data_IF_579529980962
#
_entry.id   IF_579529980962
#
_cell.length_a   1.000
_cell.length_b   1.000
_cell.length_c   1.000
_cell.angle_alpha   90.00
_cell.angle_beta   90.00
_cell.angle_gamma   90.00
#
_symmetry.space_group_name_H-M   'P 1'
#
loop_
_entity.id
_entity.type
_entity.pdbx_description
1 polymer ?
#
# COMPACT_ATOMS: atom_id res chain seq x y z
N UNK A 1 17.04 -21.92 11.37
CA UNK A 1 16.88 -21.56 10.52
C UNK A 1 15.52 -22.55 10.30
N UNK A 2 14.25 -21.91 10.61
CA UNK A 2 13.10 -22.51 10.36
C UNK A 2 11.99 -22.04 8.86
N UNK A 3 12.07 -23.13 8.27
CA UNK A 3 11.16 -22.61 6.94
C UNK A 3 9.67 -23.02 7.08
N UNK A 4 8.76 -22.14 6.71
CA UNK A 4 7.39 -21.63 7.00
C UNK A 4 6.80 -21.40 6.25
N UNK A 5 5.60 -22.38 5.24
CA UNK A 5 4.73 -22.03 4.48
C UNK A 5 3.62 -21.33 4.69
N UNK A 6 2.99 -20.56 3.49
CA UNK A 6 2.17 -19.69 4.08
C UNK A 6 0.78 -20.75 4.21
N UNK A 7 0.09 -21.09 5.28
CA UNK A 7 -1.19 -21.62 5.09
C UNK A 7 -2.72 -20.34 5.31
N UNK A 8 -3.47 -21.69 4.91
CA UNK A 8 -4.43 -21.34 4.95
C UNK A 8 -5.36 -21.23 6.23
N UNK A 9 -4.71 -21.61 7.44
CA UNK A 9 -5.38 -21.28 8.46
C UNK A 9 -5.10 -19.95 9.50
N UNK A 10 -5.84 -19.41 10.24
CA UNK A 10 -5.24 -18.48 11.12
C UNK A 10 -4.01 -17.58 11.33
N UNK A 11 -4.26 -16.32 11.25
CA UNK A 11 -2.59 -15.97 11.09
C UNK A 11 -1.79 -16.22 12.65
N UNK A 12 -3.35 -16.73 14.19
CA UNK A 12 -2.23 -16.82 14.98
C UNK A 12 -1.74 -17.96 15.22
N UNK A 13 -2.46 -19.00 14.45
CA UNK A 13 -2.08 -20.61 14.33
C UNK A 13 -0.81 -21.17 14.29
N UNK A 14 -0.25 -20.31 13.30
CA UNK A 14 0.81 -20.69 12.18
C UNK A 14 1.80 -19.29 12.57
N UNK A 15 1.61 -18.30 12.14
CA UNK A 15 2.45 -16.83 11.86
C UNK A 15 2.94 -16.77 13.22
N UNK A 16 2.50 -16.37 14.32
CA UNK A 16 2.48 -15.39 15.07
C UNK A 16 3.34 -16.11 16.06
N UNK A 17 3.04 -17.29 15.97
CA UNK A 17 4.27 -18.12 16.80
C UNK A 17 5.66 -18.62 16.30
N UNK A 18 5.44 -18.66 15.16
CA UNK A 18 6.78 -18.80 14.23
C UNK A 18 7.24 -17.03 14.41
N UNK A 19 6.83 -16.40 13.98
CA UNK A 19 7.58 -14.81 13.88
C UNK A 19 8.18 -14.35 15.49
N UNK A 20 7.14 -14.33 16.63
CA UNK A 20 7.83 -14.29 17.95
C UNK A 20 8.67 -14.93 18.81
N UNK A 21 9.31 -15.87 17.86
CA UNK A 21 10.36 -16.78 18.30
C UNK A 21 11.44 -16.75 17.22
N UNK A 22 11.45 -15.70 16.63
CA UNK A 22 12.53 -15.73 15.41
C UNK A 22 13.46 -13.91 15.83
N UNK A 23 14.44 -13.88 15.27
CA UNK A 23 15.34 -12.72 15.45
C UNK A 23 15.32 -11.66 14.13
N UNK A 24 14.68 -12.76 12.81
CA UNK A 24 14.65 -11.93 11.64
C UNK A 24 13.66 -12.54 11.04
N UNK A 25 12.69 -12.31 10.19
CA UNK A 25 12.08 -13.08 9.34
C UNK A 25 12.04 -12.73 8.06
N UNK A 26 12.50 -13.58 7.57
CA UNK A 26 12.90 -13.32 5.31
C UNK A 26 11.45 -13.79 4.49
N UNK A 27 10.62 -13.03 4.16
CA UNK A 27 9.61 -13.01 3.19
C UNK A 27 9.96 -13.06 2.26
N UNK A 28 9.80 -14.70 1.27
CA UNK A 28 9.96 -15.13 -0.08
C UNK A 28 8.84 -15.27 -0.12
N UNK A 29 8.29 -13.91 -1.37
CA UNK A 29 6.83 -13.55 -1.84
C UNK A 29 7.15 -12.53 -2.99
N UNK A 30 5.64 -12.52 -2.92
CA UNK A 30 5.45 -10.70 -3.61
C UNK A 30 5.22 -9.82 -2.29
N UNK A 31 4.50 -8.63 -2.79
CA UNK A 31 3.94 -7.97 -1.48
C UNK A 31 2.93 -7.92 -1.12
N UNK A 32 2.10 -9.23 -1.64
CA UNK A 32 0.89 -9.66 -0.33
C UNK A 32 1.08 -10.19 0.30
N UNK A 33 2.56 -10.71 -0.09
CA UNK A 33 3.38 -11.86 0.99
C UNK A 33 3.59 -11.22 2.89
N UNK A 34 4.57 -9.59 2.37
CA UNK A 34 4.67 -8.62 2.71
C UNK A 34 3.87 -8.35 3.93
N UNK A 35 2.44 -8.56 3.07
CA UNK A 35 1.20 -7.41 3.72
C UNK A 35 0.62 -8.88 4.22
N UNK A 36 0.98 -9.88 4.53
CA UNK A 36 0.76 -10.59 5.79
C UNK A 36 1.32 -10.63 7.06
N UNK A 37 2.70 -10.57 6.81
CA UNK A 37 3.65 -10.72 7.57
C UNK A 37 4.32 -9.79 8.28
N UNK A 38 4.22 -8.48 7.62
CA UNK A 38 4.41 -7.14 8.21
C UNK A 38 4.00 -6.93 9.41
N UNK A 39 2.57 -7.21 9.10
CA UNK A 39 1.75 -6.50 10.80
C UNK A 39 2.10 -7.40 11.84
N UNK A 40 2.66 -8.62 12.04
CA UNK A 40 2.81 -9.56 13.13
C UNK A 40 4.54 -9.43 13.20
N UNK A 41 5.38 -8.77 12.58
CA UNK A 41 6.53 -8.56 12.64
C UNK A 41 6.89 -7.29 13.31
N UNK A 42 6.01 -6.27 12.49
CA UNK A 42 6.16 -5.25 13.76
C UNK A 42 5.48 -5.43 14.90
N UNK A 43 4.48 -5.85 15.37
CA UNK A 43 3.99 -6.03 16.78
C UNK A 43 4.68 -7.05 17.75
N UNK A 44 6.02 -8.27 17.19
CA UNK A 44 6.74 -8.53 17.90
C UNK A 44 8.02 -7.88 17.36
N UNK A 45 8.13 -6.76 17.12
CA UNK A 45 9.26 -6.04 17.18
C UNK A 45 10.86 -6.64 16.39
N UNK A 46 10.26 -7.84 15.24
CA UNK A 46 11.29 -8.60 14.79
C UNK A 46 11.46 -8.08 12.96
N UNK A 47 12.61 -7.86 12.91
CA UNK A 47 12.88 -7.56 11.90
C UNK A 47 12.91 -8.19 10.35
N UNK A 48 12.23 -7.18 9.46
CA UNK A 48 12.15 -8.30 8.29
C UNK A 48 13.02 -7.89 6.73
N UNK A 49 13.09 -9.13 6.07
CA UNK A 49 13.51 -8.71 4.91
C UNK A 49 12.37 -9.32 3.75
N UNK A 50 12.33 -8.66 2.63
CA UNK A 50 11.19 -9.05 1.52
C UNK A 50 12.53 -9.86 0.10
N UNK A 51 12.61 -10.98 0.10
CA UNK A 51 12.91 -11.79 -1.09
C UNK A 51 12.01 -11.57 -1.99
N UNK A 52 12.55 -11.25 -2.83
CA UNK A 52 11.75 -10.78 -4.10
C UNK A 52 11.66 -11.89 -5.17
N UNK A 53 10.18 -12.33 -4.99
CA UNK A 53 9.59 -14.30 -5.86
C UNK A 53 8.16 -12.92 -6.17
N UNK A 54 7.68 -12.31 -6.25
CA UNK A 54 6.53 -11.78 -6.82
C UNK A 54 6.69 -11.05 -8.51
N UNK A 55 5.56 -10.34 -8.67
CA UNK A 55 5.58 -9.34 -9.63
C UNK A 55 6.22 -8.12 -9.98
N UNK A 56 5.54 -7.54 -8.85
CA UNK A 56 6.01 -6.12 -8.49
C UNK A 56 6.82 -5.64 -7.37
N UNK A 57 6.95 -6.56 -6.42
CA UNK A 57 7.72 -6.28 -5.06
C UNK A 57 8.80 -5.12 -5.16
N UNK A 58 7.39 -4.34 -4.97
CA UNK A 58 7.09 -2.34 -4.56
C UNK A 58 8.05 -2.64 -3.34
N UNK A 59 7.69 -3.29 -2.05
CA UNK A 59 8.51 -3.01 -1.03
C UNK A 59 9.91 -3.30 -0.88
N UNK A 60 10.27 -4.45 -1.37
CA UNK A 60 11.62 -4.89 -1.30
C UNK A 60 12.49 -3.84 -2.74
N UNK A 61 11.62 -3.10 -3.87
CA UNK A 61 12.39 -2.19 -4.30
C UNK A 61 12.50 -0.78 -4.03
N UNK A 62 11.55 -0.08 -2.94
CA UNK A 62 11.62 0.54 -2.40
C UNK A 62 13.13 0.75 -1.48
N UNK A 63 13.22 -0.23 -0.70
CA UNK A 63 14.21 -0.23 0.26
C UNK A 63 15.63 -0.67 -0.42
N UNK A 64 15.35 -1.04 -1.73
CA UNK A 64 16.73 -1.74 -2.56
C UNK A 64 17.38 -2.75 -1.91
N UNK A 65 16.31 -3.99 -1.69
CA UNK A 65 16.65 -4.95 -0.77
C UNK A 65 17.24 -6.06 -1.42
N UNK A 66 18.31 -6.33 -1.12
CA UNK A 66 19.04 -7.32 -2.05
C UNK A 66 18.39 -8.82 -2.19
N UNK A 67 18.41 -9.64 -3.13
CA UNK A 67 17.80 -10.72 -3.81
C UNK A 67 18.55 -12.26 -3.63
N UNK A 68 19.83 -11.72 -4.17
CA UNK A 68 20.76 -12.66 -4.24
C UNK A 68 21.68 -13.55 -2.54
N UNK A 69 21.38 -14.67 -3.08
CA UNK A 69 22.34 -15.35 -1.61
C UNK A 69 23.34 -14.75 -0.88
N UNK A 70 24.56 -14.32 -1.51
CA UNK A 70 25.66 -13.44 -1.08
C UNK A 70 25.32 -11.73 -0.16
N UNK A 71 24.53 -11.07 -0.70
CA UNK A 71 24.03 -9.81 -0.65
C UNK A 71 23.46 -10.26 0.39
N UNK A 72 22.22 -11.16 0.70
CA UNK A 72 21.47 -11.70 1.74
C UNK A 72 22.10 -11.54 2.96
N UNK A 73 23.04 -12.68 2.64
CA UNK A 73 23.58 -12.96 3.80
C UNK A 73 24.65 -12.17 4.60
N UNK A 74 25.25 -11.33 3.53
CA UNK A 74 26.07 -9.79 4.27
C UNK A 74 25.04 -8.87 4.77
N UNK A 75 23.83 -9.07 4.44
CA UNK A 75 22.74 -8.11 5.26
C UNK A 75 22.80 -8.47 6.59
N UNK A 76 22.41 -9.56 6.53
CA UNK A 76 22.07 -10.85 7.94
C UNK A 76 23.13 -10.26 8.72
N UNK A 77 24.39 -10.74 8.03
CA UNK A 77 26.05 -10.40 8.90
C UNK A 77 26.35 -9.63 9.86
N UNK A 78 25.60 -8.38 8.75
CA UNK A 78 25.78 -7.04 9.28
C UNK A 78 24.72 -6.08 10.40
N UNK A 79 23.40 -6.87 10.42
CA UNK A 79 22.57 -6.95 11.69
C UNK A 79 22.03 -5.45 11.39
N UNK A 80 22.30 -4.50 10.20
CA UNK A 80 21.85 -3.20 10.06
C UNK A 80 20.41 -2.94 9.64
N UNK A 81 19.82 -2.42 11.02
CA UNK A 81 18.15 -2.18 10.67
C UNK A 81 17.64 -1.03 10.48
N UNK A 82 17.00 -0.53 9.65
CA UNK A 82 16.43 0.52 9.74
C UNK A 82 14.72 0.89 10.03
N UNK A 83 13.96 1.66 11.04
CA UNK A 83 12.77 1.42 11.38
C UNK A 83 12.13 2.31 10.68
N UNK A 84 10.61 1.78 10.06
CA UNK A 84 10.23 2.40 8.98
C UNK A 84 8.57 3.08 9.99
N UNK A 85 7.94 3.73 9.56
CA UNK A 85 6.59 3.82 9.47
C UNK A 85 5.70 2.49 8.94
N UNK A 86 4.50 2.50 9.11
CA UNK A 86 3.50 2.46 8.56
C UNK A 86 1.99 2.86 8.65
N UNK A 87 1.05 2.78 7.11
CA UNK A 87 0.19 2.84 7.79
C UNK A 87 -1.13 2.02 8.19
N UNK A 88 -2.29 2.73 8.69
CA UNK A 88 -3.42 1.93 8.67
C UNK A 88 -4.77 2.31 8.50
N UNK A 89 -5.69 1.88 8.04
CA UNK A 89 -7.30 1.70 7.78
C UNK A 89 -7.86 0.72 8.51
N UNK A 90 -9.03 0.97 8.96
CA UNK A 90 -9.87 0.03 9.34
C UNK A 90 -9.30 -1.82 9.67
N UNK A 91 -8.31 -1.17 11.22
CA UNK A 91 -7.86 -2.33 11.53
C UNK A 91 -6.53 -2.94 10.56
N UNK A 92 -6.93 -2.54 9.33
CA UNK A 92 -5.60 -3.16 8.28
C UNK A 92 -4.33 -2.76 8.12
N UNK A 93 -3.49 -3.28 8.59
CA UNK A 93 -1.62 -2.18 8.49
C UNK A 93 -1.64 -2.11 6.91
N UNK A 94 -1.28 -1.48 6.27
CA UNK A 94 -0.42 -1.03 5.09
C UNK A 94 1.75 -0.60 5.06
N UNK A 95 1.79 -1.33 3.98
CA UNK A 95 3.40 -0.75 4.25
C UNK A 95 3.89 0.36 2.88
N UNK A 96 2.81 0.68 2.09
CA UNK A 96 3.04 1.03 0.38
C UNK A 96 1.90 2.56 0.81
N UNK A 97 0.67 1.71 0.57
CA UNK A 97 -0.20 2.78 0.56
C UNK A 97 -1.70 1.99 0.54
N UNK A 98 -2.99 2.95 0.97
CA UNK A 98 -4.09 2.66 0.89
C UNK A 98 -4.79 3.95 -0.08
N UNK A 99 -5.93 3.01 -0.49
CA UNK A 99 -6.58 3.95 -1.65
C UNK A 99 -8.52 4.38 -1.16
N UNK A 100 -8.69 5.53 -2.06
CA UNK A 100 -10.30 5.62 -2.09
C UNK A 100 -10.50 5.85 -3.57
N UNK A 101 -11.21 5.03 -4.62
CA UNK A 101 -11.77 5.55 -5.95
C UNK A 101 -11.53 4.56 -7.16
N UNK A 102 -11.46 4.92 -8.04
CA UNK A 102 -11.51 3.97 -9.33
C UNK A 102 -10.36 2.81 -8.93
N UNK A 103 -8.78 3.08 -8.25
CA UNK A 103 -7.95 1.84 -7.55
C UNK A 103 -8.76 1.21 -7.00
N UNK A 104 -9.18 1.54 -5.59
CA UNK A 104 -9.69 0.92 -4.97
C UNK A 104 -11.05 -0.23 -5.75
N UNK A 105 -11.83 0.40 -6.48
CA UNK A 105 -12.98 0.04 -7.03
C UNK A 105 -12.53 -1.30 -7.98
N UNK A 106 -11.21 -1.03 -8.91
CA UNK A 106 -10.53 -1.82 -9.48
C UNK A 106 -10.13 -3.41 -8.62
N UNK A 107 -9.57 -2.70 -7.39
CA UNK A 107 -8.99 -4.16 -6.88
C UNK A 107 -10.13 -4.84 -6.30
N UNK A 108 -11.04 -4.52 -5.73
CA UNK A 108 -12.46 -5.46 -5.51
C UNK A 108 -12.62 -5.94 -6.68
N UNK A 109 -12.82 -5.53 -7.79
CA UNK A 109 -13.21 -6.47 -8.70
C UNK A 109 -12.21 -7.25 -9.33
N UNK A 110 -11.03 -7.34 -9.17
CA UNK A 110 -10.03 -7.99 -8.99
C UNK A 110 -10.51 -9.45 -8.41
N UNK A 111 -10.76 -8.86 -7.02
CA UNK A 111 -10.43 -10.00 -6.13
C UNK A 111 -11.35 -10.84 -5.65
N UNK A 112 -12.94 -10.14 -6.42
CA UNK A 112 -14.39 -11.05 -6.46
C UNK A 112 -13.78 -12.18 -7.69
N UNK A 113 -12.87 -11.86 -8.19
CA UNK A 113 -12.97 -13.02 -9.54
C UNK A 113 -11.39 -13.94 -9.71
N UNK A 114 -10.99 -13.73 -8.19
CA UNK A 114 -9.51 -14.41 -7.95
C UNK A 114 -9.41 -15.79 -8.33
N UNK A 115 -9.21 -16.20 -8.95
CA UNK A 115 -8.75 -17.96 -9.24
C UNK A 115 -7.44 -18.38 -9.05
N UNK A 116 -6.89 -18.22 -7.87
CA UNK A 116 -5.01 -18.23 -7.70
C UNK A 116 -3.68 -17.02 -8.21
N UNK A 117 -3.24 -17.34 -8.43
CA UNK A 117 -2.25 -16.31 -8.61
C UNK A 117 -2.62 -14.95 -9.53
N UNK A 118 -2.28 -14.07 -9.78
CA UNK A 118 -2.73 -12.56 -10.55
C UNK A 118 -1.47 -12.37 -11.18
N UNK A 119 -1.24 -12.48 -12.52
CA UNK A 119 -0.18 -11.59 -13.59
C UNK A 119 -1.28 -10.05 -13.93
N UNK A 120 0.16 -9.24 -14.38
CA UNK A 120 -0.71 -8.25 -14.80
C UNK A 120 -1.94 -8.21 -15.73
N UNK A 121 -1.82 -9.21 -16.28
CA UNK A 121 -3.11 -9.14 -17.78
C UNK A 121 -4.48 -9.63 -16.77
N UNK A 122 -4.50 -10.04 -15.45
CA UNK A 122 -5.83 -10.61 -15.16
C UNK A 122 -6.17 -9.12 -14.78
N UNK A 123 -5.93 -7.63 -14.83
CA UNK A 123 -6.26 -6.50 -13.97
C UNK A 123 -6.95 -5.92 -15.34
N UNK A 124 -6.38 -6.00 -16.99
CA UNK A 124 -6.89 -5.44 -17.97
C UNK A 124 -8.44 -5.16 -18.19
N UNK A 125 -9.08 -6.39 -17.91
CA UNK A 125 -10.58 -6.75 -18.12
C UNK A 125 -11.11 -5.81 -16.66
N UNK A 126 -11.00 -6.47 -15.67
CA UNK A 126 -11.51 -5.21 -14.73
C UNK A 126 -11.47 -3.74 -14.46
N UNK A 127 -10.73 -3.46 -15.24
CA UNK A 127 -10.42 -1.74 -15.41
C UNK A 127 -11.38 -1.19 -15.93
N UNK A 128 -11.13 -1.74 -17.48
CA UNK A 128 -11.91 -0.98 -18.51
C UNK A 128 -13.59 -1.32 -18.10
N UNK A 129 -13.95 -2.53 -16.97
CA UNK A 129 -15.39 -3.00 -16.86
C UNK A 129 -15.37 -1.62 -16.03
N UNK A 130 -14.56 -1.72 -14.62
CA UNK A 130 -15.39 -0.60 -13.53
C UNK A 130 -15.11 1.04 -14.31
N UNK A 131 -14.12 1.40 -15.24
CA UNK A 131 -13.55 2.55 -15.94
C UNK A 131 -15.20 2.73 -16.48
N UNK A 132 -15.66 1.85 -17.26
CA UNK A 132 -16.61 2.14 -18.19
C UNK A 132 -18.33 3.22 -17.78
N UNK A 133 -18.09 2.60 -16.48
CA UNK A 133 -19.59 3.19 -15.37
C UNK A 133 -19.47 3.51 -14.02
N UNK A 134 -18.00 4.21 -14.28
CA UNK A 134 -17.15 4.52 -12.87
C UNK A 134 -17.63 6.17 -12.77
N UNK A 135 -18.26 6.13 -11.79
CA UNK A 135 -18.84 7.92 -11.32
C UNK A 135 -17.94 8.05 -10.00
N UNK A 136 -17.04 9.12 -9.95
CA UNK A 136 -16.09 9.62 -9.01
C UNK A 136 -17.40 10.12 -7.56
N UNK A 137 -16.56 9.64 -6.22
CA UNK A 137 -17.46 10.09 -5.05
C UNK A 137 -16.55 11.39 -5.12
N UNK A 138 -17.67 11.54 -4.36
CA UNK A 138 -17.32 13.38 -3.66
C UNK A 138 -16.80 12.85 -2.02
N UNK A 139 -15.11 13.07 -2.05
CA UNK A 139 -14.67 13.00 -1.07
C UNK A 139 -14.48 14.42 0.26
N UNK A 140 -14.84 14.57 1.09
CA UNK A 140 -14.61 15.32 2.52
C UNK A 140 -13.43 14.72 2.77
N UNK A 141 -12.42 15.13 2.39
CA UNK A 141 -10.93 14.71 3.28
C UNK A 141 -10.49 16.08 4.58
N UNK A 142 -10.13 15.45 5.47
CA UNK A 142 -9.24 16.46 6.49
C UNK A 142 -8.34 15.44 6.58
N UNK A 143 -7.08 16.53 6.93
CA UNK A 143 -5.89 15.74 7.54
C UNK A 143 -4.99 16.84 8.64
N UNK A 144 -5.00 16.42 9.34
CA UNK A 144 -4.88 15.88 11.43
C UNK A 144 -5.81 17.36 11.59
N UNK A 145 -6.89 17.25 11.42
CA UNK A 145 -8.10 18.59 11.84
C UNK A 145 -8.69 19.34 10.93
N UNK A 146 -7.37 19.85 9.94
CA UNK A 146 -8.24 20.54 8.98
C UNK A 146 -8.74 19.88 7.74
N UNK A 147 -9.52 20.99 7.42
CA UNK A 147 -9.78 20.53 5.88
C UNK A 147 -8.68 20.74 4.97
N UNK A 148 -9.12 19.45 3.87
CA UNK A 148 -7.60 19.72 2.59
C UNK A 148 -8.60 19.45 1.50
N UNK A 149 -9.42 18.68 0.89
CA UNK A 149 -10.88 19.13 -0.04
C UNK A 149 -11.96 18.42 0.13
N UNK A 150 -13.00 18.64 -0.66
CA UNK A 150 -14.35 18.33 -0.72
C UNK A 150 -15.01 18.56 -2.46
N UNK A 151 -14.24 17.34 -3.02
CA UNK A 151 -14.60 17.55 -4.38
C UNK A 151 -14.88 15.84 -4.93
N UNK A 152 -15.05 15.35 -6.02
CA UNK A 152 -15.42 14.84 -6.39
C UNK A 152 -13.64 13.79 -7.42
N UNK A 153 -13.57 12.68 -6.81
CA UNK A 153 -12.34 12.55 -7.09
C UNK A 153 -11.86 11.34 -6.58
N UNK A 154 -10.41 10.80 -6.44
CA UNK A 154 -9.83 9.85 -6.00
C UNK A 154 -8.82 10.33 -4.92
N UNK A 155 -8.55 9.35 -3.80
CA UNK A 155 -7.78 9.82 -3.26
C UNK A 155 -6.28 8.70 -2.80
N UNK A 156 -5.39 8.82 -2.74
CA UNK A 156 -4.37 8.31 -2.07
C UNK A 156 -3.54 8.47 -1.25
N UNK A 157 -3.48 7.38 -0.79
CA UNK A 157 -2.56 7.61 0.77
C UNK A 157 -1.21 6.75 1.10
N UNK A 158 -0.13 7.54 1.02
CA UNK A 158 0.90 6.59 0.40
C UNK A 158 1.76 7.39 1.91
N UNK A 159 2.44 6.36 2.34
CA UNK A 159 4.32 5.47 3.13
C UNK A 159 4.86 5.53 2.10
N UNK A 160 4.78 5.12 1.02
CA UNK A 160 5.89 4.58 0.12
C UNK A 160 5.54 5.40 -1.40
N UNK A 161 6.75 6.16 -2.05
CA UNK A 161 6.79 6.82 -3.07
C UNK A 161 6.09 5.84 -4.61
N UNK A 162 6.34 4.55 -4.23
CA UNK A 162 6.04 3.01 -5.66
C UNK A 162 4.60 2.84 -5.21
N UNK A 163 4.06 2.35 -6.56
CA UNK A 163 2.58 1.63 -7.04
C UNK A 163 2.77 0.99 -8.12
N UNK A 164 1.91 0.14 -7.95
CA UNK A 164 1.98 -0.92 -9.19
C UNK A 164 2.06 -0.16 -10.66
N UNK A 165 2.89 -0.95 -11.70
CA UNK A 165 3.09 -0.58 -12.94
C UNK A 165 3.76 0.67 -13.47
N UNK A 166 4.56 0.77 -12.23
CA UNK A 166 5.93 1.97 -12.38
C UNK A 166 4.87 3.64 -12.06
N UNK A 167 3.94 3.47 -11.50
CA UNK A 167 2.85 4.45 -10.40
C UNK A 167 3.64 5.35 -9.72
N UNK A 168 3.86 6.59 -9.57
CA UNK A 168 4.52 7.00 -7.99
C UNK A 168 3.62 8.57 -8.25
N UNK A 169 2.55 8.30 -7.64
CA UNK A 169 1.77 9.40 -6.87
C UNK A 169 1.81 9.93 -6.28
N UNK A 170 2.80 9.60 -5.32
CA UNK A 170 3.68 10.23 -4.06
C UNK A 170 4.80 10.03 -3.93
N UNK A 171 5.35 11.00 -5.23
CA UNK A 171 7.16 11.09 -5.04
C UNK A 171 7.55 11.89 -3.79
N UNK A 172 6.91 12.71 -2.96
CA UNK A 172 7.72 12.99 -1.37
C UNK A 172 7.40 12.33 -0.44
N UNK A 173 6.63 11.12 -0.38
CA UNK A 173 6.23 9.90 0.59
C UNK A 173 8.04 9.52 1.27
N UNK A 174 8.06 9.64 2.71
CA UNK A 174 8.88 9.06 2.84
C UNK A 174 8.58 8.25 4.59
N UNK A 175 8.61 6.87 4.36
CA UNK A 175 8.41 5.69 5.20
C UNK A 175 9.33 6.07 6.87
N UNK A 176 10.02 7.56 7.32
CA UNK A 176 10.81 7.63 8.29
C UNK A 176 10.26 9.31 8.89
N UNK A 177 9.38 10.06 7.95
CA UNK A 177 9.07 11.23 8.28
C UNK A 177 7.55 11.22 9.27
N UNK A 178 7.27 10.30 10.05
CA UNK A 178 6.22 9.92 11.24
C UNK A 178 4.64 10.15 10.19
N UNK A 179 4.61 10.35 9.07
CA UNK A 179 3.44 11.13 8.28
C UNK A 179 2.92 10.12 6.65
N UNK A 180 1.93 9.97 6.29
CA UNK A 180 1.29 9.64 5.66
C UNK A 180 1.04 10.78 4.12
N UNK A 181 1.34 10.24 3.16
CA UNK A 181 1.15 11.49 1.95
C UNK A 181 0.26 11.14 1.40
N UNK A 182 -0.96 12.50 2.10
CA UNK A 182 -2.89 12.37 0.99
C UNK A 182 -2.30 13.12 -0.60
N UNK A 183 -2.51 11.94 -1.49
CA UNK A 183 -2.61 12.90 -2.85
C UNK A 183 -3.90 12.96 -3.10
N UNK A 184 -4.41 14.03 -3.64
CA UNK A 184 -5.94 13.95 -4.14
C UNK A 184 -6.28 13.85 -5.42
N UNK A 185 -6.21 13.18 -6.41
CA UNK A 185 -6.94 13.45 -7.83
C UNK A 185 -8.54 13.67 -8.17
N UNK A 186 -8.82 15.42 -9.04
CA UNK A 186 -10.07 15.01 -8.61
C UNK A 186 -10.56 14.69 -10.18
N UNK A 187 -11.68 14.33 -10.02
CA UNK A 187 -12.18 13.46 -10.94
C UNK A 187 -13.49 13.84 -11.50
N UNK A 188 -14.28 14.11 -12.73
CA UNK A 188 -15.52 14.75 -13.34
C UNK A 188 -15.79 13.55 -13.75
N UNK A 189 -14.87 12.45 -14.29
CA UNK A 189 -15.91 10.87 -15.42
C UNK A 189 -14.60 10.77 -16.21
N UNK A 190 -14.49 9.93 -17.26
CA UNK A 190 -13.15 9.24 -17.86
C UNK A 190 -12.11 9.44 -18.23
N UNK A 191 -12.38 10.97 -18.90
CA UNK A 191 -11.79 11.93 -19.47
C UNK A 191 -10.29 12.66 -18.19
N UNK A 192 -10.79 12.89 -17.01
CA UNK A 192 -9.94 12.60 -15.89
C UNK A 192 -9.30 11.29 -16.07
N UNK A 193 -9.46 10.32 -15.63
CA UNK A 193 -8.94 8.87 -15.83
C UNK A 193 -7.89 8.54 -16.48
N UNK A 194 -7.91 8.95 -18.02
CA UNK A 194 -6.99 9.02 -19.30
C UNK A 194 -5.87 10.12 -18.48
N UNK A 195 -6.23 11.01 -18.51
CA UNK A 195 -5.30 12.16 -17.95
C UNK A 195 -4.21 11.76 -16.80
N UNK A 196 -5.11 11.24 -15.86
CA UNK A 196 -3.75 10.57 -14.67
C UNK A 196 -3.17 9.03 -15.12
N UNK A 197 -4.38 8.27 -15.53
CA UNK A 197 -3.24 7.24 -16.48
C UNK A 197 -2.01 8.11 -16.94
N UNK A 198 -2.25 8.64 -18.09
CA UNK A 198 -0.96 9.29 -18.90
C UNK A 198 0.00 10.06 -17.81
N UNK A 199 -0.61 10.62 -16.61
CA UNK A 199 0.45 11.78 -15.77
C UNK A 199 1.65 11.16 -14.61
N UNK A 200 0.18 10.29 -14.48
CA UNK A 200 1.21 9.42 -12.85
C UNK A 200 2.68 8.68 -13.36
N UNK A 201 1.95 8.05 -14.19
CA UNK A 201 3.84 6.93 -14.88
C UNK A 201 4.99 8.10 -14.48
N UNK A 202 5.06 9.68 -15.50
CA UNK A 202 5.91 10.53 -15.36
C UNK A 202 5.91 11.11 -14.45
N UNK A 203 5.31 10.81 -13.08
CA UNK A 203 4.85 12.04 -12.63
C UNK A 203 4.45 13.36 -12.25
N UNK A 204 4.17 13.91 -13.77
CA UNK A 204 3.22 15.19 -13.91
C UNK A 204 2.19 15.95 -13.31
N UNK A 205 1.77 14.69 -13.11
CA UNK A 205 0.48 14.55 -11.81
C UNK A 205 0.44 16.01 -10.98
N UNK A 206 2.23 15.76 -10.43
CA UNK A 206 1.80 16.88 -9.54
C UNK A 206 2.36 18.17 -9.78
N UNK A 207 2.68 18.54 -11.19
CA UNK A 207 2.43 19.95 -11.36
C UNK A 207 1.34 20.53 -11.58
N UNK A 208 -0.09 19.20 -12.22
CA UNK A 208 -1.08 20.27 -11.86
C UNK A 208 -1.63 20.48 -10.99
N UNK A 209 -2.43 21.76 -11.24
CA UNK A 209 -2.62 22.40 -9.82
C UNK A 209 -3.54 22.58 -9.40
N UNK A 210 -4.78 21.36 -9.89
CA UNK A 210 -5.78 20.60 -9.76
C UNK A 210 -5.61 19.33 -8.64
N UNK A 211 -4.35 19.12 -8.58
CA UNK A 211 -3.91 18.21 -7.44
C UNK A 211 -3.50 18.46 -6.01
N UNK A 212 -4.03 18.17 -5.22
CA UNK A 212 -3.61 18.41 -3.96
C UNK A 212 -2.89 17.26 -3.10
N UNK A 213 -1.89 18.25 -2.35
CA UNK A 213 -1.46 17.72 -2.28
C UNK A 213 -1.13 17.42 -0.09
N UNK A 214 -1.19 16.64 0.92
CA UNK A 214 -0.87 17.18 2.17
C UNK A 214 -0.66 16.10 2.77
N UNK A 215 0.61 16.46 3.52
CA UNK A 215 0.91 15.30 4.81
C UNK A 215 0.62 15.47 6.16
N UNK A 216 0.06 14.25 6.67
CA UNK A 216 -0.37 14.11 8.05
C UNK A 216 -0.17 13.20 8.74
N UNK A 217 -0.73 12.89 10.22
CA UNK A 217 -0.54 11.90 10.87
C UNK A 217 -1.84 11.11 11.07
N UNK A 218 -3.04 11.73 10.46
CA UNK A 218 -4.30 11.24 10.47
C UNK A 218 -5.13 11.38 9.06
N UNK A 219 -5.61 11.03 8.89
CA UNK A 219 -6.23 11.69 7.05
C UNK A 219 -7.85 10.76 7.05
N UNK A 220 -8.63 11.65 7.66
CA UNK A 220 -10.31 11.35 7.80
C UNK A 220 -10.64 11.37 6.49
N UNK A 221 -11.58 10.79 6.07
CA UNK A 221 -12.68 10.53 4.42
C UNK A 221 -13.98 10.82 5.27
N UNK A 222 -14.38 11.39 4.62
CA UNK A 222 -16.23 11.33 4.70
C UNK A 222 -16.65 11.29 2.72
N UNK A 223 -17.02 9.86 2.41
CA UNK A 223 -17.90 9.87 1.01
C UNK A 223 -19.54 10.56 1.46
N UNK A 224 -19.80 10.96 0.09
CA UNK A 224 -21.24 11.33 -0.28
C UNK A 224 -21.96 9.84 -0.74
N UNK A 225 -21.59 8.71 -0.80
CA UNK A 225 -22.20 7.55 -0.94
C UNK A 225 -20.98 6.08 -0.23
N UNK A 226 -21.50 5.26 -0.49
CA UNK A 226 -20.55 4.07 0.04
C UNK A 226 -19.07 3.55 -0.88
N UNK A 227 -18.08 3.74 -0.62
CA UNK A 227 -16.75 3.96 -1.32
C UNK A 227 -16.15 2.45 -0.36
N UNK A 228 -14.87 1.97 -1.89
CA UNK A 228 -14.70 0.80 -1.33
C UNK A 228 -12.58 1.38 -0.69
N UNK A 229 -12.22 0.58 0.14
CA UNK A 229 -10.87 1.14 0.61
C UNK A 229 -10.16 -1.00 -0.17
N UNK A 230 -8.53 0.00 -1.00
CA UNK A 230 -7.88 -1.22 -0.47
C UNK A 230 -6.64 -0.44 0.48
N UNK A 231 -5.86 -1.84 0.45
CA UNK A 231 -4.81 -1.23 0.94
C UNK A 231 -3.44 -2.20 0.16
N UNK A 232 -2.20 -1.46 -0.18
CA UNK A 232 -1.05 -2.52 -0.74
C UNK A 232 -1.30 -3.61 -1.97
N UNK A 233 -2.55 -3.07 -2.75
CA UNK A 233 -2.98 -4.08 -3.95
C UNK A 233 -4.47 -5.06 -3.45
N UNK A 234 -4.55 -5.27 -1.91
CA UNK A 234 -5.53 -5.71 -1.31
C UNK A 234 -6.86 -5.41 -1.28
N UNK A 235 -8.16 -5.78 -0.84
CA UNK A 235 -9.48 -5.49 -1.19
C UNK A 235 -9.62 -5.70 0.47
N UNK A 236 -9.73 -4.93 1.17
CA UNK A 236 -10.36 -4.70 2.31
C UNK A 236 -11.39 -4.24 2.56
N UNK A 237 -12.05 -4.58 3.92
CA UNK A 237 -13.85 -4.51 4.78
C UNK A 237 -14.68 -4.25 3.68
N UNK A 238 -16.17 -4.23 3.71
CA UNK A 238 -17.32 -4.08 2.88
C UNK A 238 -17.14 -2.47 2.90
N UNK A 239 -18.19 -2.28 1.82
CA UNK A 239 -18.35 -0.20 1.32
C UNK A 239 -18.68 0.15 2.69
N UNK A 240 -18.50 1.20 2.94
CA UNK A 240 -17.79 2.56 3.71
C UNK A 240 -17.98 3.60 3.01
N UNK A 241 -18.84 4.08 4.43
CA UNK A 241 -18.89 6.18 3.34
C UNK A 241 -17.79 7.03 4.84
N UNK A 242 -16.81 6.37 5.46
CA UNK A 242 -15.74 6.97 6.42
C UNK A 242 -14.63 5.47 6.53
N UNK A 243 -13.28 6.60 6.22
CA UNK A 243 -12.50 5.93 6.42
C UNK A 243 -11.37 6.62 7.39
N UNK A 244 -10.31 6.25 7.71
CA UNK A 244 -9.35 6.74 8.70
C UNK A 244 -8.35 6.62 8.91
N UNK A 245 -7.25 7.31 8.21
CA UNK A 245 -5.70 6.57 7.78
C UNK A 245 -4.99 7.23 8.76
N UNK A 246 -4.26 6.35 9.58
CA UNK A 246 -3.29 6.97 10.49
C UNK A 246 -2.04 6.34 10.30
N UNK A 247 -0.82 6.92 11.06
CA UNK A 247 0.15 6.44 10.89
C UNK A 247 0.61 5.79 11.63
N UNK A 248 1.32 4.63 12.00
CA UNK A 248 1.72 4.06 13.03
C UNK A 248 3.62 4.35 12.92
N UNK A 249 4.16 5.34 14.00
CA UNK A 249 5.27 5.73 13.17
C UNK A 249 6.35 4.55 13.97
N UNK A 250 7.23 4.41 12.97
CA UNK A 250 8.60 4.02 13.77
C UNK A 250 8.03 2.29 13.99
N UNK A 251 6.87 1.37 13.43
CA UNK A 251 6.26 0.36 13.35
C UNK A 251 7.36 -1.01 13.00
N UNK A 252 7.50 -0.66 11.79
CA UNK A 252 8.31 -1.47 11.53
C UNK A 252 9.98 -1.97 11.45
N UNK A 253 10.70 -2.90 12.27
CA UNK A 253 12.09 -2.85 11.64
C UNK A 253 12.40 -3.66 10.00
N UNK A 254 12.84 -2.82 9.25
CA UNK A 254 13.50 -3.77 7.89
C UNK A 254 15.18 -4.42 8.41
N UNK A 255 15.51 -5.15 7.61
CA UNK A 255 16.83 -5.47 7.80
C UNK A 255 17.29 -4.60 6.07
N UNK A 256 18.39 -4.15 6.36
CA UNK A 256 18.99 -3.23 5.07
C UNK A 256 20.27 -3.29 4.70
N UNK A 257 20.31 -3.81 3.19
CA UNK A 257 21.48 -4.00 2.55
C UNK A 257 22.84 -2.43 2.83
N UNK A 258 23.96 -3.13 3.61
CA UNK A 258 24.40 -1.96 3.61
C UNK A 258 25.16 -1.23 2.29
#
# INVERSE_FOLDING_TARGET
VVLQQTQVAPVGEWLIPTVSRSELVIVAGGDGAVRLVAPVAADSGVPLHHLRSGVENLFAKSFAMPWQPGPVLHAVSRCRHEVIDVGSVAGEMFTIMGSIGLDADVVHAVAARRRGSLGRASYLRPIIEVMRDWTPPRLRVVVDGEPFVDEPGMLVVANLRRYACGLDPARRADPADGRLDAVFLPAKGVASLVRWAALLPVGLHLRDPRVACRRGRLIEVAADRAVRVQVDGDAIGGPTRTARFEVRPRALQILRAG
#
